data_IF_718909514322
#
_entry.id   IF_718909514322
#
_cell.length_a   1.000
_cell.length_b   1.000
_cell.length_c   1.000
_cell.angle_alpha   90.00
_cell.angle_beta   90.00
_cell.angle_gamma   90.00
#
_symmetry.space_group_name_H-M   'P 1'
#
loop_
_entity.id
_entity.type
_entity.pdbx_description
1 polymer ?
#
# COMPACT_ATOMS: atom_id res chain seq x y z
N UNK A 1 -12.47 29.36 -3.70
CA UNK A 1 -12.50 28.32 -2.60
C UNK A 1 -11.17 27.29 -2.73
N UNK A 2 -10.28 27.50 -1.93
CA UNK A 2 -9.29 26.73 -1.86
C UNK A 2 -9.40 25.20 -2.33
N UNK A 3 -9.38 24.32 -3.27
CA UNK A 3 -9.43 23.25 -3.36
C UNK A 3 -8.85 22.25 -2.27
N UNK A 4 -9.89 21.69 -1.23
CA UNK A 4 -9.39 20.83 -0.32
C UNK A 4 -8.60 19.64 -0.34
N UNK A 5 -8.24 19.39 -1.92
CA UNK A 5 -6.97 18.24 -1.92
C UNK A 5 -5.78 19.45 -1.93
N UNK A 6 -5.93 20.39 -1.42
CA UNK A 6 -4.79 21.40 -1.07
C UNK A 6 -4.24 21.90 -0.10
N UNK A 7 -5.19 21.57 0.80
CA UNK A 7 -4.94 21.26 2.04
C UNK A 7 -3.95 20.83 3.06
N UNK A 8 -3.39 20.68 3.83
CA UNK A 8 -2.80 20.30 4.63
C UNK A 8 -2.98 18.89 5.01
N UNK A 9 -4.36 18.80 5.42
CA UNK A 9 -4.66 17.29 5.70
C UNK A 9 -5.02 16.84 4.09
N UNK A 10 -5.69 17.29 3.08
CA UNK A 10 -6.14 17.03 1.93
C UNK A 10 -4.54 16.69 1.51
N UNK A 11 -3.69 16.92 1.48
CA UNK A 11 -2.31 16.60 1.00
C UNK A 11 -1.60 15.18 1.53
N UNK A 12 -2.01 15.43 2.66
CA UNK A 12 -1.43 13.87 4.08
C UNK A 12 -2.23 12.99 4.03
N UNK A 13 -3.39 12.82 3.61
CA UNK A 13 -4.85 11.78 2.82
C UNK A 13 -4.24 11.46 1.46
N UNK A 14 -3.94 11.95 0.97
CA UNK A 14 -3.38 11.80 -0.46
C UNK A 14 -2.16 11.46 -0.73
N UNK A 15 -1.26 11.54 0.54
CA UNK A 15 0.03 10.87 0.43
C UNK A 15 0.32 9.44 1.18
N UNK A 16 -0.48 9.46 1.90
CA UNK A 16 -0.57 8.37 2.90
C UNK A 16 -1.78 6.93 2.58
N UNK A 17 -3.13 7.70 2.34
CA UNK A 17 -4.10 6.32 2.18
C UNK A 17 -4.23 6.04 1.02
N UNK A 18 -3.13 5.78 0.64
CA UNK A 18 -2.91 5.28 -0.74
C UNK A 18 -2.83 3.17 -1.05
N UNK A 19 -2.94 2.86 -2.38
CA UNK A 19 -2.77 1.42 -2.36
C UNK A 19 -1.26 0.88 -1.81
N UNK A 20 -1.52 -0.47 -0.94
CA UNK A 20 -0.09 -1.26 -0.76
C UNK A 20 0.22 -2.10 -1.52
N UNK A 21 0.98 -2.60 -1.75
CA UNK A 21 1.36 -3.59 -2.93
C UNK A 21 2.83 -4.57 -2.29
N UNK A 22 2.43 -5.83 -1.82
CA UNK A 22 2.87 -6.76 -1.21
C UNK A 22 4.13 -7.46 -2.10
N UNK A 23 5.10 -7.37 -1.61
CA UNK A 23 6.67 -7.96 -2.34
C UNK A 23 6.66 -9.32 -1.74
N UNK A 24 6.40 -10.02 -2.28
CA UNK A 24 7.60 -11.26 -2.09
C UNK A 24 8.32 -11.40 -2.79
N UNK A 25 10.04 -12.15 -2.83
CA UNK A 25 10.80 -12.27 -3.37
C UNK A 25 11.63 -13.52 -2.95
N UNK A 26 12.58 -13.86 -4.06
CA UNK A 26 13.96 -14.70 -3.55
C UNK A 26 15.02 -13.97 -3.15
N UNK A 27 16.14 -14.90 -2.34
CA UNK A 27 16.79 -14.16 -1.76
C UNK A 27 17.81 -13.45 -3.28
N UNK A 28 17.45 -14.31 -4.26
CA UNK A 28 18.44 -14.04 -5.46
C UNK A 28 18.13 -12.60 -6.12
N UNK A 29 17.18 -12.37 -5.32
CA UNK A 29 16.87 -11.28 -6.10
C UNK A 29 17.38 -9.86 -5.54
N UNK A 30 17.04 -10.03 -3.98
CA UNK A 30 18.06 -9.73 -3.01
C UNK A 30 19.74 -8.84 -3.38
N UNK A 31 19.82 -10.68 -3.44
CA UNK A 31 21.40 -10.33 -3.95
C UNK A 31 21.87 -9.49 -5.06
N UNK A 32 21.25 -9.57 -6.02
CA UNK A 32 20.94 -9.03 -7.52
C UNK A 32 20.67 -7.88 -7.44
N UNK A 33 20.12 -7.01 -6.73
CA UNK A 33 19.72 -5.54 -6.52
C UNK A 33 20.55 -5.04 -5.50
N UNK A 34 21.09 -5.66 -4.32
CA UNK A 34 22.19 -4.95 -3.25
C UNK A 34 23.76 -5.02 -3.66
N UNK A 35 24.12 -5.29 -5.12
CA UNK A 35 24.91 -4.99 -6.22
C UNK A 35 24.86 -3.48 -6.16
N UNK A 36 23.63 -2.92 -6.04
CA UNK A 36 23.36 -1.42 -6.47
C UNK A 36 23.45 -1.06 -5.35
N UNK A 37 23.82 -1.30 -4.07
CA UNK A 37 23.23 -0.92 -2.72
C UNK A 37 22.00 -0.61 -2.29
N UNK A 38 20.68 -1.10 -3.28
CA UNK A 38 19.57 -0.94 -2.41
C UNK A 38 19.00 -2.29 -2.53
N UNK A 39 17.56 -2.49 -1.93
CA UNK A 39 17.42 -3.53 -1.78
C UNK A 39 16.35 -3.25 -2.51
N UNK A 40 15.27 -4.23 -3.12
CA UNK A 40 14.79 -4.10 -4.37
C UNK A 40 13.54 -3.27 -4.02
N UNK A 41 12.69 -3.38 -2.72
CA UNK A 41 11.52 -2.08 -2.80
C UNK A 41 12.26 -0.48 -2.78
N UNK A 42 13.40 -0.41 -2.24
CA UNK A 42 14.21 0.78 -2.26
C UNK A 42 14.38 1.20 -4.15
N UNK A 43 14.57 -0.26 -4.90
CA UNK A 43 14.77 0.40 -6.31
C UNK A 43 13.89 0.78 -7.05
N UNK A 44 12.56 0.20 -6.76
CA UNK A 44 11.02 0.81 -7.27
C UNK A 44 10.49 1.73 -6.89
N UNK A 45 10.91 1.96 -5.26
CA UNK A 45 10.10 3.23 -4.82
C UNK A 45 10.11 4.61 -5.53
N UNK A 46 10.93 5.09 -6.44
CA UNK A 46 11.01 6.53 -7.01
C UNK A 46 10.19 6.23 -7.79
N UNK A 47 10.24 5.14 -8.52
CA UNK A 47 8.76 5.01 -9.58
C UNK A 47 7.51 4.49 -9.36
N UNK A 48 6.70 4.68 -7.60
CA UNK A 48 5.79 4.67 -7.13
C UNK A 48 4.66 5.90 -7.18
N UNK A 49 5.50 6.97 -7.45
CA UNK A 49 4.80 8.27 -7.47
C UNK A 49 4.61 8.86 -8.69
N UNK A 50 2.99 8.96 -8.93
CA UNK A 50 2.57 9.33 -10.23
C UNK A 50 2.16 10.62 -10.37
N UNK A 51 2.82 11.45 -10.66
CA UNK A 51 2.28 12.90 -10.91
C UNK A 51 1.31 13.25 -11.86
N UNK A 52 1.29 12.31 -13.21
CA UNK A 52 0.16 12.10 -14.22
C UNK A 52 -0.49 10.89 -14.56
N UNK A 53 -0.90 9.81 -13.94
CA UNK A 53 -1.44 8.57 -14.24
C UNK A 53 -2.19 8.94 -15.32
N UNK A 54 -3.26 9.97 -15.52
CA UNK A 54 -4.35 9.77 -16.41
C UNK A 54 -5.00 8.94 -16.62
N UNK A 55 -5.20 7.69 -15.87
CA UNK A 55 -6.46 6.71 -15.77
C UNK A 55 -7.27 7.05 -15.76
N UNK A 56 -8.44 6.60 -16.79
CA UNK A 56 -9.80 6.75 -16.47
C UNK A 56 -10.60 5.86 -15.26
N UNK A 57 -11.08 6.09 -14.38
CA UNK A 57 -11.76 5.29 -13.72
C UNK A 57 -13.15 5.56 -13.32
N UNK A 58 -14.18 4.44 -14.10
CA UNK A 58 -15.58 4.28 -13.31
C UNK A 58 -15.60 3.04 -12.23
N UNK A 59 -16.28 3.55 -11.15
CA UNK A 59 -16.43 3.31 -10.09
C UNK A 59 -18.32 2.81 -9.78
N UNK A 60 -19.48 3.17 -9.24
CA UNK A 60 -20.59 2.85 -9.11
C UNK A 60 -21.47 3.84 -9.89
N UNK A 61 -21.18 4.69 -10.22
CA UNK A 61 -21.44 6.02 -10.87
C UNK A 61 -22.23 5.92 -12.35
N UNK A 62 -21.33 4.68 -12.88
CA UNK A 62 -20.89 4.81 -14.04
C UNK A 62 -20.45 5.78 -15.19
N UNK A 63 -20.59 7.26 -14.72
CA UNK A 63 -19.62 8.71 -15.02
C UNK A 63 -18.26 8.21 -14.90
N UNK A 64 -16.92 8.20 -15.91
CA UNK A 64 -15.72 8.20 -15.85
C UNK A 64 -15.39 9.44 -15.15
N UNK A 65 -14.52 8.86 -14.06
CA UNK A 65 -13.08 10.30 -13.98
C UNK A 65 -12.33 10.01 -14.10
N UNK A 66 -10.88 10.99 -13.99
CA UNK A 66 -9.36 10.91 -14.04
C UNK A 66 -8.45 10.89 -12.91
N UNK A 67 -7.98 9.75 -12.91
CA UNK A 67 -7.13 9.95 -11.40
C UNK A 67 -5.73 10.47 -12.35
N UNK A 68 -5.03 11.74 -11.54
CA UNK A 68 -4.04 12.56 -12.19
C UNK A 68 -2.93 12.22 -11.19
N UNK A 69 -3.29 11.96 -10.13
CA UNK A 69 -1.81 11.59 -9.25
C UNK A 69 -2.17 10.40 -8.64
N UNK A 70 -1.45 9.60 -8.17
CA UNK A 70 -1.38 8.20 -7.49
C UNK A 70 -0.34 7.69 -6.86
N UNK A 71 -0.22 6.67 -5.96
CA UNK A 71 0.93 6.84 -5.85
C UNK A 71 0.84 5.45 -4.99
N UNK A 72 1.93 4.08 -5.20
CA UNK A 72 1.56 2.85 -4.61
C UNK A 72 2.92 2.78 -3.46
N UNK A 73 2.32 2.36 -2.61
CA UNK A 73 3.61 1.94 -1.32
C UNK A 73 4.12 0.39 -1.25
N UNK A 74 5.43 0.37 -1.48
CA UNK A 74 5.77 -1.28 -1.59
C UNK A 74 6.37 -1.65 -0.33
N UNK A 75 5.61 -3.17 0.29
CA UNK A 75 6.29 -4.14 1.80
C UNK A 75 6.38 -4.88 1.39
N UNK A 76 7.75 -5.07 1.67
CA UNK A 76 7.64 -6.83 2.25
C UNK A 76 6.32 -7.68 2.74
N UNK A 77 6.45 -8.81 2.68
CA UNK A 77 5.42 -9.45 3.56
C UNK A 77 5.69 -9.51 4.43
N UNK A 78 7.30 -9.64 4.87
CA UNK A 78 7.90 -9.34 6.71
C UNK A 78 7.20 -7.78 7.28
N UNK A 79 6.97 -7.35 6.79
CA UNK A 79 6.82 -5.62 7.23
C UNK A 79 5.35 -5.70 7.42
N UNK A 80 4.73 -6.17 7.09
CA UNK A 80 2.98 -6.41 7.11
C UNK A 80 2.47 -7.03 8.23
N UNK A 81 2.93 -6.05 9.05
CA UNK A 81 2.21 -7.13 10.72
C UNK A 81 2.58 -5.66 11.86
N UNK A 82 1.06 -5.63 12.34
CA UNK A 82 1.36 -5.07 13.55
C UNK A 82 2.36 -4.83 14.47
N UNK A 83 2.70 -4.15 15.05
CA UNK A 83 3.84 -4.07 16.93
C UNK A 83 3.13 -4.73 17.86
N UNK A 84 3.83 -5.95 18.32
CA UNK A 84 3.16 -6.70 19.51
C UNK A 84 2.37 -5.90 20.64
N UNK A 85 3.01 -5.02 20.86
CA UNK A 85 1.85 -4.04 22.14
C UNK A 85 2.36 -2.62 21.60
N UNK A 86 0.89 -2.26 22.57
CA UNK A 86 0.94 -0.62 22.77
C UNK A 86 2.52 -0.05 22.92
N UNK A 87 3.08 -0.61 24.19
CA UNK A 87 4.14 -0.36 24.63
C UNK A 87 5.40 0.14 23.49
N UNK A 88 5.72 -1.20 22.69
CA UNK A 88 6.43 -0.45 21.77
C UNK A 88 6.23 0.26 20.75
N UNK A 89 5.03 0.59 20.21
CA UNK A 89 4.30 2.16 19.46
C UNK A 89 4.83 3.30 20.68
N UNK A 90 4.17 3.12 21.48
CA UNK A 90 4.70 4.02 22.82
C UNK A 90 6.62 4.60 22.54
N UNK A 91 6.79 3.48 22.76
CA UNK A 91 8.56 3.95 22.71
C UNK A 91 9.04 3.96 21.95
N UNK A 92 8.70 3.47 20.13
CA UNK A 92 9.04 4.06 19.13
C UNK A 92 8.54 5.47 18.92
N UNK A 93 7.22 6.01 19.22
CA UNK A 93 6.70 7.42 19.18
C UNK A 93 7.49 8.46 20.21
N UNK A 94 8.03 7.91 21.50
CA UNK A 94 9.11 8.61 22.23
C UNK A 94 10.76 8.75 21.71
N UNK A 95 11.28 7.78 20.70
CA UNK A 95 12.00 8.27 20.26
C UNK A 95 12.36 8.52 18.96
N UNK A 96 11.16 8.82 18.00
CA UNK A 96 10.85 9.48 17.16
C UNK A 96 10.82 11.27 17.29
N UNK A 97 10.52 11.01 18.92
CA UNK A 97 10.02 13.01 19.08
C UNK A 97 11.78 13.02 19.65
N UNK A 98 12.57 12.57 20.43
CA UNK A 98 13.46 13.04 20.91
C UNK A 98 14.40 12.93 19.44
N UNK A 99 14.68 12.00 18.66
CA UNK A 99 15.98 12.13 16.99
C UNK A 99 15.18 13.39 16.69
N UNK A 100 14.04 13.78 16.31
CA UNK A 100 13.14 15.37 15.65
C UNK A 100 14.11 16.39 16.00
N UNK A 101 14.18 16.11 17.89
CA UNK A 101 14.86 17.45 18.24
C UNK A 101 16.21 17.30 18.33
N UNK A 102 16.47 16.60 18.34
CA UNK A 102 18.25 16.59 18.16
C UNK A 102 18.72 17.15 17.17
N UNK A 103 17.88 16.02 15.89
CA UNK A 103 18.05 17.65 14.54
C UNK A 103 17.81 18.60 14.24
N UNK A 104 17.23 19.29 15.01
CA UNK A 104 16.46 20.91 15.68
C UNK A 104 17.51 21.69 16.10
N UNK A 105 18.67 22.10 15.20
CA UNK A 105 19.58 22.78 15.58
C UNK A 105 18.66 24.43 16.39
N UNK A 106 18.94 24.64 17.27
CA UNK A 106 18.61 26.03 17.80
C UNK A 106 18.57 26.77 16.73
N UNK A 107 17.48 27.63 16.10
CA UNK A 107 17.71 29.08 15.67
C UNK A 107 18.10 30.08 16.46
N UNK A 108 19.07 30.72 16.03
CA UNK A 108 19.26 31.93 16.67
C UNK A 108 17.85 33.31 16.59
N UNK A 109 17.55 33.55 17.48
CA UNK A 109 16.48 34.41 17.67
C UNK A 109 16.69 35.14 16.70
N UNK A 110 15.20 35.35 15.77
CA UNK A 110 14.73 36.19 14.98
C UNK A 110 14.93 37.40 14.74
N UNK A 111 15.92 38.17 14.05
CA UNK A 111 15.74 39.46 14.10
C UNK A 111 14.24 40.08 14.04
N UNK A 112 14.00 41.22 14.81
CA UNK A 112 12.37 41.94 15.21
C UNK A 112 11.88 42.28 13.88
N UNK A 113 12.67 42.58 12.61
CA UNK A 113 11.88 43.09 11.16
C UNK A 113 11.19 42.06 10.47
N UNK A 114 11.38 40.57 11.07
CA UNK A 114 11.02 39.34 10.42
C UNK A 114 9.77 38.55 10.73
N UNK A 115 9.57 38.75 11.82
CA UNK A 115 8.40 38.40 12.92
C UNK A 115 6.84 37.87 11.91
N UNK A 116 6.70 39.04 11.11
CA UNK A 116 5.65 39.28 10.27
C UNK A 116 5.41 38.39 9.13
N UNK A 117 6.55 38.18 9.02
CA UNK A 117 6.64 36.89 7.55
C UNK A 117 7.13 35.86 8.24
N UNK A 118 7.73 35.30 9.11
CA UNK A 118 7.91 33.95 10.03
C UNK A 118 6.33 33.56 10.54
N UNK A 119 5.76 34.61 11.28
CA UNK A 119 4.79 33.94 11.36
C UNK A 119 3.12 33.59 10.06
N UNK A 120 3.65 34.63 9.23
CA UNK A 120 2.61 33.92 7.79
C UNK A 120 2.92 32.57 7.24
N UNK A 121 4.04 32.25 7.78
CA UNK A 121 4.59 30.73 7.23
C UNK A 121 4.53 29.97 8.46
N UNK A 122 3.41 29.29 8.14
CA UNK A 122 3.10 27.94 9.88
C UNK A 122 3.66 27.25 9.39
N UNK A 123 5.11 26.92 9.52
CA UNK A 123 6.33 25.87 9.62
C UNK A 123 6.02 25.37 10.47
N UNK A 124 5.16 24.08 10.66
CA UNK A 124 5.22 23.32 12.21
C UNK A 124 5.96 22.61 12.54
N UNK A 125 6.89 22.90 13.21
CA UNK A 125 8.13 21.57 13.64
C UNK A 125 8.05 21.01 13.23
N UNK A 126 9.60 20.37 12.97
CA UNK A 126 10.17 19.12 12.81
C UNK A 126 9.55 18.17 13.14
N UNK A 127 9.86 17.99 14.09
CA UNK A 127 9.20 16.69 15.27
C UNK A 127 7.83 16.98 15.56
N UNK A 128 7.03 17.99 15.46
CA UNK A 128 5.46 17.86 15.26
C UNK A 128 5.07 16.65 13.73
N UNK A 129 5.67 17.31 12.61
CA UNK A 129 5.70 16.57 11.26
C UNK A 129 5.67 15.28 11.29
N UNK A 130 7.39 14.88 12.58
CA UNK A 130 7.95 13.40 12.30
C UNK A 130 6.79 12.64 12.99
N UNK A 131 6.28 13.07 14.38
CA UNK A 131 5.55 12.16 15.16
C UNK A 131 3.93 11.84 14.84
N UNK A 132 3.50 12.91 14.21
CA UNK A 132 2.15 13.39 13.67
C UNK A 132 2.34 12.29 12.32
N UNK A 133 3.00 11.99 11.30
CA UNK A 133 3.38 11.19 10.07
C UNK A 133 3.50 9.72 11.23
N UNK A 134 4.62 9.57 11.90
CA UNK A 134 4.57 8.02 12.68
C UNK A 134 2.90 7.76 13.42
N UNK A 135 2.65 8.57 13.97
CA UNK A 135 1.57 8.83 14.84
C UNK A 135 0.12 7.84 13.95
N UNK A 136 -0.07 8.45 12.47
CA UNK A 136 -0.58 7.75 11.64
C UNK A 136 -0.59 6.46 11.07
N UNK A 137 1.14 6.33 11.01
CA UNK A 137 2.00 4.80 10.71
C UNK A 137 1.47 4.15 11.77
N UNK A 138 1.10 4.22 13.18
CA UNK A 138 0.99 3.34 14.14
C UNK A 138 -0.12 2.19 13.96
N UNK A 139 -1.03 2.57 13.45
CA UNK A 139 -2.58 1.76 13.30
C UNK A 139 -1.82 0.51 11.70
N UNK A 140 -0.95 0.76 11.39
CA UNK A 140 -0.99 0.29 9.87
C UNK A 140 -1.31 -1.56 10.30
N UNK A 141 -1.50 -1.79 9.11
CA UNK A 141 -1.86 -3.12 8.68
C UNK A 141 -2.37 -3.86 9.88
N UNK A 142 -3.49 -3.64 10.64
CA UNK A 142 -4.48 -4.06 11.44
C UNK A 142 -5.78 -5.13 11.19
N UNK A 143 -6.25 -5.91 11.79
CA UNK A 143 -7.28 -6.22 11.15
C UNK A 143 -8.78 -5.44 11.03
N UNK A 144 -8.95 -4.16 12.24
CA UNK A 144 -10.24 -3.58 12.05
C UNK A 144 -9.93 -2.38 10.97
N UNK A 145 -9.11 -1.85 10.08
CA UNK A 145 -9.46 -1.48 8.38
C UNK A 145 -8.78 -2.16 7.74
N UNK A 146 -8.89 -1.77 6.37
CA UNK A 146 -8.53 -2.11 5.71
C UNK A 146 -7.77 -1.24 4.43
N UNK A 147 -7.53 -0.22 5.09
CA UNK A 147 -6.39 1.04 4.44
C UNK A 147 -4.94 0.41 3.68
N UNK A 148 -4.54 0.02 4.64
CA UNK A 148 -3.37 -0.48 4.79
C UNK A 148 -2.85 -1.91 4.60
N UNK A 149 -4.23 -2.81 4.04
CA UNK A 149 -4.30 -4.28 3.33
C UNK A 149 -3.74 -4.17 1.96
N UNK A 150 -2.90 -4.96 1.72
CA UNK A 150 -2.23 -5.03 0.48
C UNK A 150 -3.40 -5.66 -0.40
N UNK A 151 -3.65 -4.24 -1.70
CA UNK A 151 -4.31 -4.71 -3.03
C UNK A 151 -4.00 -5.46 -4.20
N UNK A 152 -2.85 -5.91 -4.05
CA UNK A 152 -2.00 -6.55 -5.03
C UNK A 152 -0.93 -6.99 -4.49
N UNK A 153 -0.27 -8.18 -5.00
CA UNK A 153 0.95 -8.81 -4.73
C UNK A 153 2.02 -9.04 -5.74
N UNK A 154 2.79 -8.48 -5.76
CA UNK A 154 4.25 -8.14 -6.56
C UNK A 154 5.21 -9.71 -6.25
N UNK A 155 4.91 -10.78 -7.28
CA UNK A 155 6.13 -11.90 -6.96
C UNK A 155 7.32 -11.67 -7.74
N UNK A 156 8.40 -11.90 -7.09
CA UNK A 156 9.47 -11.47 -7.65
C UNK A 156 10.44 -12.22 -8.07
N UNK A 157 11.44 -13.03 -8.94
CA UNK A 157 12.33 -14.08 -9.03
C UNK A 157 13.04 -13.88 -9.88
N UNK A 158 14.07 -14.62 -9.60
CA UNK A 158 15.40 -14.09 -10.58
C UNK A 158 15.39 -14.56 -11.45
N UNK A 159 16.04 -14.69 -13.11
CA UNK A 159 16.15 -15.59 -13.85
C UNK A 159 17.62 -16.40 -13.58
N UNK A 160 18.65 -15.67 -12.85
CA UNK A 160 19.55 -16.60 -12.00
C UNK A 160 18.70 -18.21 -10.89
N UNK A 161 17.75 -17.88 -10.29
CA UNK A 161 16.95 -19.12 -8.86
C UNK A 161 17.36 -20.06 -10.10
N UNK A 162 17.17 -21.51 -9.39
CA UNK A 162 16.76 -22.60 -9.70
C UNK A 162 15.38 -22.65 -9.99
N UNK A 163 15.30 -23.79 -10.88
CA UNK A 163 13.41 -23.60 -11.64
C UNK A 163 12.45 -22.73 -10.79
N UNK A 164 12.77 -21.37 -11.78
CA UNK A 164 12.10 -20.00 -11.72
C UNK A 164 10.50 -20.01 -11.35
N UNK A 165 10.13 -21.11 -12.21
CA UNK A 165 8.75 -20.91 -12.67
C UNK A 165 8.11 -22.05 -11.08
N UNK A 166 8.66 -22.83 -10.88
CA UNK A 166 8.07 -23.12 -9.45
C UNK A 166 8.56 -22.25 -8.18
N UNK A 167 9.33 -21.19 -8.37
CA UNK A 167 9.89 -20.51 -7.30
C UNK A 167 8.44 -19.74 -7.14
N UNK A 168 7.71 -19.11 -8.39
CA UNK A 168 6.40 -18.22 -8.15
C UNK A 168 5.46 -18.98 -8.01
N UNK A 169 5.30 -20.06 -7.51
CA UNK A 169 4.22 -20.74 -7.33
C UNK A 169 4.74 -21.39 -5.53
N UNK A 170 6.14 -21.51 -5.47
CA UNK A 170 5.79 -21.77 -3.59
C UNK A 170 6.28 -20.50 -3.22
N UNK A 171 6.45 -19.08 -3.12
CA UNK A 171 6.56 -17.86 -2.76
C UNK A 171 4.91 -17.84 -1.90
N UNK A 172 4.11 -17.58 -2.56
CA UNK A 172 2.75 -17.64 -2.26
C UNK A 172 2.28 -18.69 -1.49
N UNK A 173 2.76 -19.96 -1.43
CA UNK A 173 2.62 -20.75 -0.56
C UNK A 173 2.79 -21.08 0.52
N UNK A 174 4.02 -20.40 0.44
CA UNK A 174 4.81 -20.22 2.26
C UNK A 174 4.19 -19.58 3.12
N UNK A 175 4.51 -20.10 4.69
CA UNK A 175 4.34 -19.41 5.75
C UNK A 175 4.90 -17.98 5.95
N UNK A 176 5.41 -17.24 5.01
CA UNK A 176 5.92 -16.32 4.96
C UNK A 176 4.97 -14.99 4.80
N UNK A 177 4.04 -15.41 4.54
CA UNK A 177 2.26 -14.58 4.35
C UNK A 177 2.10 -14.08 5.68
N UNK A 178 1.62 -12.64 5.15
CA UNK A 178 1.25 -12.15 6.83
C UNK A 178 0.04 -12.73 7.49
N UNK A 179 0.01 -12.69 8.81
CA UNK A 179 -0.52 -12.79 9.69
C UNK A 179 -1.73 -12.97 9.48
N UNK A 180 -2.36 -11.84 8.24
CA UNK A 180 -3.66 -11.13 8.36
C UNK A 180 -4.57 -11.92 7.08
N UNK A 181 -3.16 -12.66 6.89
CA UNK A 181 -4.13 -13.92 5.65
C UNK A 181 -4.63 -15.00 6.19
N UNK A 182 -3.51 -15.34 7.42
CA UNK A 182 -3.72 -16.84 7.53
C UNK A 182 -5.09 -16.45 8.70
N UNK A 183 -4.95 -15.68 9.81
CA UNK A 183 -5.81 -15.44 10.32
C UNK A 183 -7.69 -15.30 10.25
N UNK A 184 -7.69 -14.84 8.66
CA UNK A 184 -8.77 -14.62 8.45
C UNK A 184 -9.27 -13.50 8.06
N UNK A 185 -8.60 -12.17 8.32
CA UNK A 185 -8.65 -10.53 8.68
C UNK A 185 -8.70 -10.23 7.12
N UNK A 186 -7.64 -10.97 6.41
CA UNK A 186 -8.15 -10.26 4.65
C UNK A 186 -8.20 -11.40 3.50
N UNK A 187 -8.47 -11.16 2.69
CA UNK A 187 -8.78 -12.00 1.69
C UNK A 187 -7.71 -12.56 0.93
N UNK A 188 -7.39 -13.39 0.80
CA UNK A 188 -6.28 -14.36 0.15
C UNK A 188 -6.28 -14.49 -1.34
N UNK A 189 -7.30 -13.86 -1.58
CA UNK A 189 -7.84 -13.51 -3.25
C UNK A 189 -7.49 -12.11 -3.35
N UNK A 190 -5.99 -11.76 -3.45
CA UNK A 190 -5.17 -10.21 -4.08
C UNK A 190 -5.02 -10.42 -5.27
N UNK A 191 -4.63 -9.63 -5.78
CA UNK A 191 -3.94 -9.70 -7.65
C UNK A 191 -3.03 -9.82 -7.39
N UNK A 192 -2.17 -10.56 -8.23
CA UNK A 192 -1.02 -11.11 -8.10
C UNK A 192 -0.39 -10.66 -9.53
N UNK A 193 0.74 -10.21 -9.60
CA UNK A 193 1.69 -9.77 -10.44
C UNK A 193 2.88 -10.75 -10.43
N UNK A 194 3.47 -10.91 -11.88
CA UNK A 194 4.56 -11.81 -11.72
C UNK A 194 5.85 -11.30 -12.35
N UNK A 195 7.25 -10.86 -11.11
CA UNK A 195 8.15 -10.02 -12.20
C UNK A 195 9.30 -11.29 -12.28
N UNK A 196 10.22 -11.61 -13.47
CA UNK A 196 10.96 -11.75 -13.40
C UNK A 196 12.17 -10.50 -13.37
N UNK A 197 13.04 -11.37 -12.72
CA UNK A 197 14.27 -9.89 -12.61
C UNK A 197 15.63 -10.44 -13.03
N UNK A 198 16.08 -10.23 -14.03
CA UNK A 198 17.09 -10.34 -14.87
C UNK A 198 18.48 -9.26 -14.86
N UNK A 199 19.55 -9.47 -14.24
CA UNK A 199 20.79 -9.03 -14.03
C UNK A 199 21.94 -9.49 -14.89
N UNK A 200 22.11 -8.64 -16.27
CA UNK A 200 22.63 -8.20 -17.58
C UNK A 200 24.13 -8.89 -17.20
N UNK A 201 24.60 -9.51 -16.05
CA UNK A 201 25.54 -9.60 -15.92
C UNK A 201 25.61 -11.30 -15.60
N UNK A 202 24.85 -11.54 -15.58
CA UNK A 202 24.42 -13.44 -15.10
C UNK A 202 23.81 -14.13 -15.70
N UNK A 203 23.59 -13.80 -17.38
CA UNK A 203 23.67 -14.99 -18.66
C UNK A 203 23.06 -14.44 -19.74
N UNK A 204 23.16 -14.94 -20.68
CA UNK A 204 22.30 -13.93 -21.82
C UNK A 204 20.92 -13.37 -22.16
N UNK A 205 20.14 -12.64 -22.16
CA UNK A 205 18.75 -12.15 -22.19
C UNK A 205 18.37 -12.81 -23.04
N UNK A 206 18.70 -13.65 -24.00
CA UNK A 206 17.68 -14.58 -24.59
C UNK A 206 16.72 -16.13 -23.29
N UNK A 207 17.68 -16.33 -22.55
CA UNK A 207 17.44 -17.15 -21.60
C UNK A 207 16.25 -16.89 -20.79
N UNK A 208 16.40 -15.42 -20.59
CA UNK A 208 15.60 -14.50 -20.15
C UNK A 208 14.07 -14.46 -20.22
N UNK A 209 14.27 -14.17 -21.60
CA UNK A 209 12.85 -14.25 -22.72
C UNK A 209 12.40 -15.17 -23.02
N UNK A 210 13.13 -16.51 -22.84
CA UNK A 210 12.31 -17.95 -23.30
C UNK A 210 11.94 -17.81 -21.75
N UNK A 211 12.54 -17.89 -20.67
CA UNK A 211 11.39 -17.75 -19.17
C UNK A 211 10.34 -16.82 -18.91
N UNK A 212 10.35 -16.13 -19.77
CA UNK A 212 9.19 -15.17 -19.68
C UNK A 212 8.06 -15.13 -20.49
N UNK A 213 8.21 -16.13 -21.74
CA UNK A 213 7.11 -16.83 -22.30
C UNK A 213 7.04 -18.06 -21.61
N UNK A 214 7.42 -18.94 -20.84
CA UNK A 214 7.02 -19.88 -20.31
C UNK A 214 6.55 -19.63 -18.88
N UNK A 215 6.28 -18.47 -18.27
CA UNK A 215 6.06 -17.12 -17.22
C UNK A 215 4.42 -17.08 -17.97
N UNK A 216 4.27 -16.27 -18.82
CA UNK A 216 3.37 -16.70 -19.33
C UNK A 216 2.36 -17.33 -19.82
N UNK A 217 2.70 -18.53 -20.76
CA UNK A 217 1.96 -19.46 -20.29
C UNK A 217 1.35 -20.20 -19.34
N UNK A 218 2.12 -19.93 -18.19
CA UNK A 218 1.57 -20.57 -16.68
C UNK A 218 0.96 -19.82 -16.08
N UNK A 219 1.07 -18.58 -16.13
CA UNK A 219 0.50 -17.52 -15.02
C UNK A 219 -0.46 -16.42 -15.68
N UNK A 220 -0.78 -16.61 -17.30
CA UNK A 220 -1.08 -15.73 -18.03
C UNK A 220 -0.04 -14.50 -18.82
N UNK A 221 -0.95 -14.22 -20.19
CA UNK A 221 0.42 -13.58 -20.84
C UNK A 221 0.39 -11.64 -19.82
N UNK A 222 -0.88 -11.07 -19.43
CA UNK A 222 -0.83 -9.45 -18.73
C UNK A 222 -0.20 -9.83 -17.43
N UNK A 223 0.17 -10.70 -16.69
CA UNK A 223 0.15 -10.70 -15.55
C UNK A 223 1.33 -10.69 -15.26
N UNK A 224 2.41 -10.91 -16.46
CA UNK A 224 3.88 -11.25 -16.09
C UNK A 224 4.43 -10.20 -16.20
N UNK A 225 5.66 -9.91 -16.20
CA UNK A 225 7.05 -8.78 -16.77
C UNK A 225 8.25 -9.13 -16.40
N UNK A 226 9.34 -8.64 -17.03
CA UNK A 226 10.65 -9.23 -17.27
C UNK A 226 11.14 -7.45 -16.99
N UNK A 227 12.26 -7.95 -15.81
CA UNK A 227 12.83 -6.47 -15.59
C UNK A 227 14.11 -6.60 -15.83
N UNK A 228 15.26 -6.01 -16.39
CA UNK A 228 16.37 -6.02 -16.89
C UNK A 228 17.28 -5.03 -16.07
N UNK A 229 18.49 -5.49 -15.03
CA UNK A 229 19.28 -4.71 -14.52
C UNK A 229 20.69 -4.93 -14.58
N UNK A 230 21.09 -3.75 -14.83
CA UNK A 230 22.69 -3.51 -14.80
C UNK A 230 23.54 -4.15 -13.31
N UNK A 231 24.34 -4.70 -12.88
CA UNK A 231 25.29 -4.79 -11.46
C UNK A 231 26.45 -4.40 -12.14
N UNK A 232 27.18 -4.30 -13.07
CA UNK A 232 28.21 -4.22 -13.53
C UNK A 232 28.86 -2.63 -13.24
N UNK A 233 30.49 -2.55 -12.74
CA UNK A 233 30.94 -1.54 -12.47
C UNK A 233 31.66 -0.77 -14.06
N UNK A 234 30.98 -1.08 -15.25
CA UNK A 234 31.57 -0.55 -16.39
C UNK A 234 31.23 0.45 -16.70
N UNK A 235 31.81 1.63 -15.98
CA UNK A 235 32.37 3.24 -15.97
C UNK A 235 31.32 4.11 -16.41
N UNK A 236 30.31 3.92 -16.75
CA UNK A 236 29.46 4.72 -17.66
C UNK A 236 27.99 5.01 -17.06
N UNK A 237 28.18 4.91 -15.29
CA UNK A 237 27.16 5.66 -14.38
C UNK A 237 27.38 6.85 -14.51
N UNK A 238 26.46 7.78 -15.68
CA UNK A 238 26.27 9.04 -15.74
C UNK A 238 25.48 9.76 -14.30
N UNK A 239 26.09 10.44 -13.92
CA UNK A 239 25.73 11.40 -12.57
C UNK A 239 24.74 10.80 -12.00
N UNK A 240 24.18 9.96 -11.63
CA UNK A 240 22.45 9.32 -11.20
C UNK A 240 22.03 10.75 -10.64
N UNK A 241 20.59 10.30 -11.29
CA UNK A 241 19.39 11.27 -11.10
C UNK A 241 18.87 11.09 -9.63
N UNK A 242 18.40 12.40 -8.87
CA UNK A 242 18.14 12.71 -7.61
C UNK A 242 17.12 11.89 -6.76
N UNK A 243 16.76 10.84 -7.95
CA UNK A 243 15.57 9.76 -7.30
C UNK A 243 15.44 8.86 -6.22
N UNK A 244 17.25 8.55 -5.66
CA UNK A 244 17.42 7.75 -4.56
C UNK A 244 18.47 8.81 -3.56
N UNK A 245 18.29 9.87 -3.41
CA UNK A 245 18.98 10.53 -2.55
C UNK A 245 18.92 10.11 -1.16
N UNK A 246 17.57 9.62 -0.43
CA UNK A 246 17.46 9.03 1.00
C UNK A 246 18.00 7.70 1.40
N UNK A 247 18.32 7.10 -0.23
CA UNK A 247 19.05 5.23 0.34
C UNK A 247 20.67 5.32 0.11
N UNK A 248 20.98 6.70 -0.71
CA UNK A 248 22.31 6.67 -0.95
C UNK A 248 23.25 6.14 -0.06
N UNK A 249 23.99 5.37 -0.46
CA UNK A 249 25.56 4.50 -0.16
C UNK A 249 26.42 5.19 -0.58
N UNK A 250 27.95 5.40 -0.27
CA UNK A 250 29.01 6.38 -1.47
C UNK A 250 28.95 5.68 -2.25
N UNK A 251 28.95 4.06 -2.52
CA UNK A 251 29.60 3.50 -3.64
C UNK A 251 28.23 4.04 -4.76
N UNK A 252 29.31 4.49 -6.52
CA UNK A 252 28.07 4.40 -7.66
C UNK A 252 26.99 3.45 -7.64
N UNK A 253 25.83 3.73 -8.16
CA UNK A 253 25.00 2.86 -8.78
C UNK A 253 25.41 2.19 -10.65
N UNK A 254 25.30 1.02 -10.45
CA UNK A 254 25.54 0.41 -12.31
C UNK A 254 24.14 0.81 -12.86
N UNK A 255 23.63 0.92 -12.28
CA UNK A 255 22.02 1.46 -12.98
C UNK A 255 22.55 2.66 -14.43
N UNK A 256 22.00 1.95 -15.78
CA UNK A 256 21.80 2.74 -16.25
C UNK A 256 20.87 3.10 -16.71
N UNK A 257 20.58 4.65 -17.74
CA UNK A 257 19.30 5.18 -18.45
C UNK A 257 18.19 4.32 -18.72
N UNK A 258 18.45 3.10 -19.54
CA UNK A 258 17.47 2.23 -19.98
C UNK A 258 17.24 1.34 -18.57
N UNK A 259 17.68 1.12 -17.55
CA UNK A 259 17.73 0.15 -16.47
C UNK A 259 16.82 1.38 -15.52
N UNK A 260 16.65 2.13 -15.35
CA UNK A 260 16.04 3.49 -14.96
C UNK A 260 14.51 3.50 -16.35
N UNK A 261 14.37 3.58 -16.95
CA UNK A 261 13.33 3.61 -17.99
C UNK A 261 12.38 2.39 -17.79
N UNK A 262 12.86 1.36 -18.04
CA UNK A 262 12.24 0.05 -17.84
C UNK A 262 11.49 -0.26 -16.52
N UNK A 263 12.03 0.24 -14.99
CA UNK A 263 11.52 0.57 -13.87
C UNK A 263 10.38 1.08 -13.79
N UNK A 264 10.74 2.51 -14.80
CA UNK A 264 9.76 3.44 -14.52
C UNK A 264 8.50 2.92 -15.08
N UNK A 265 8.90 2.24 -16.71
CA UNK A 265 7.21 1.49 -17.49
C UNK A 265 7.10 0.71 -16.83
N UNK A 266 7.59 -0.51 -15.72
CA UNK A 266 6.79 -1.51 -15.18
C UNK A 266 6.28 -0.88 -14.05
N UNK A 267 6.71 0.01 -13.33
CA UNK A 267 5.78 0.81 -12.18
C UNK A 267 4.09 1.65 -12.91
N UNK A 268 4.67 1.98 -13.88
CA UNK A 268 3.59 2.58 -14.65
C UNK A 268 1.96 1.51 -15.02
N UNK A 269 3.20 0.41 -15.74
CA UNK A 269 1.54 -0.89 -16.25
C UNK A 269 1.36 -0.93 -15.30
N UNK A 270 2.16 -1.46 -14.08
CA UNK A 270 1.57 -2.66 -12.71
C UNK A 270 0.85 -1.35 -12.29
N UNK A 271 0.86 0.03 -11.95
CA UNK A 271 -0.45 0.68 -11.51
C UNK A 271 -2.09 0.76 -12.22
N UNK A 272 -1.46 1.58 -13.84
CA UNK A 272 -2.26 1.69 -14.87
C UNK A 272 -2.82 0.90 -15.38
N UNK A 273 -2.72 -0.99 -15.60
CA UNK A 273 -3.05 -1.72 -16.17
C UNK A 273 -3.23 -2.88 -15.69
N UNK A 274 -2.77 -3.09 -14.25
CA UNK A 274 -3.31 -3.59 -13.48
C UNK A 274 -4.16 -3.65 -12.38
N UNK A 275 -3.19 -2.54 -11.16
CA UNK A 275 -3.78 -2.13 -9.71
C UNK A 275 -5.06 -1.70 -9.69
N UNK A 276 -5.20 -0.16 -10.70
CA UNK A 276 -6.20 0.81 -10.78
C UNK A 276 -7.49 -0.09 -11.53
N UNK A 277 -7.62 -0.94 -12.49
CA UNK A 277 -8.37 -1.88 -12.73
C UNK A 277 -8.89 -2.80 -11.99
N UNK A 278 -7.97 -3.58 -11.60
CA UNK A 278 -8.56 -4.73 -10.04
C UNK A 278 -9.40 -4.41 -9.18
N UNK A 279 -8.99 -2.92 -8.62
CA UNK A 279 -9.21 -2.06 -7.79
C UNK A 279 -10.89 -1.48 -8.22
N UNK A 280 -11.29 -1.08 -9.33
CA UNK A 280 -12.50 -0.85 -9.94
C UNK A 280 -13.28 -1.62 -10.28
N UNK A 281 -12.97 -2.52 -10.51
CA UNK A 281 -13.63 -3.85 -10.90
C UNK A 281 -14.02 -5.41 -9.27
N UNK A 282 -13.25 -4.84 -8.40
CA UNK A 282 -12.85 -5.21 -6.59
C UNK A 282 -14.38 -4.02 -6.36
N UNK A 283 -14.46 -3.49 -6.71
CA UNK A 283 -15.35 -1.83 -6.17
C UNK A 283 -17.12 -2.61 -6.49
N UNK A 284 -16.52 -2.41 -7.69
CA UNK A 284 -18.02 -3.13 -8.48
C UNK A 284 -18.95 -4.18 -7.89
N UNK A 285 -18.07 -5.27 -7.93
CA UNK A 285 -18.23 -6.65 -7.57
C UNK A 285 -19.07 -6.41 -6.10
N UNK A 286 -17.93 -6.06 -5.30
CA UNK A 286 -18.22 -5.60 -3.55
C UNK A 286 -19.62 -4.82 -3.58
N UNK A 287 -19.76 -3.75 -4.61
CA UNK A 287 -20.80 -3.45 -4.51
C UNK A 287 -22.38 -4.08 -5.16
N UNK A 288 -21.94 -4.88 -6.23
CA UNK A 288 -23.46 -5.50 -6.78
C UNK A 288 -23.49 -6.38 -4.90
N UNK A 289 -22.86 -7.12 -4.47
CA UNK A 289 -23.27 -8.05 -3.16
C UNK A 289 -23.88 -7.25 -2.29
N UNK A 290 -22.64 -6.23 -1.70
CA UNK A 290 -23.09 -5.60 -1.08
C UNK A 290 -24.65 -5.02 -0.81
N UNK A 291 -25.46 -4.44 -2.18
CA UNK A 291 -26.55 -4.20 -2.76
C UNK A 291 -27.79 -5.56 -2.52
N UNK A 292 -27.47 -6.42 -3.14
CA UNK A 292 -27.89 -8.03 -2.97
C UNK A 292 -28.17 -8.11 -1.67
N UNK A 293 -27.47 -7.93 -0.93
CA UNK A 293 -27.32 -8.51 0.57
C UNK A 293 -28.55 -7.54 1.06
N UNK A 294 -28.48 -6.57 1.18
CA UNK A 294 -29.34 -5.43 1.88
C UNK A 294 -30.93 -5.45 1.38
N UNK A 295 -30.96 -5.84 -0.03
CA UNK A 295 -32.52 -5.90 -0.41
C UNK A 295 -33.18 -7.32 -0.28
N UNK A 296 -32.03 -8.29 0.49
CA UNK A 296 -32.69 -9.36 0.99
C UNK A 296 -32.86 -9.34 2.61
N UNK A 297 -32.00 -8.59 3.31
CA UNK A 297 -31.93 -7.56 4.47
C UNK A 297 -33.07 -7.10 4.90
N UNK A 298 -33.97 -6.62 3.87
CA UNK A 298 -35.06 -5.60 4.54
C UNK A 298 -36.01 -6.82 4.94
N UNK A 299 -36.13 -7.72 4.72
CA UNK A 299 -36.32 -8.74 5.03
C UNK A 299 -35.86 -9.64 6.60
N UNK A 300 -34.60 -9.65 7.16
CA UNK A 300 -34.36 -9.83 7.96
C UNK A 300 -33.52 -9.16 9.31
N UNK A 301 -33.77 -8.07 8.88
CA UNK A 301 -34.14 -6.97 9.51
C UNK A 301 -34.63 -6.51 10.98
N UNK A 302 -35.90 -7.06 10.30
CA UNK A 302 -36.94 -8.10 11.50
C UNK A 302 -36.80 -8.41 12.76
N UNK A 303 -35.24 -9.98 12.51
CA UNK A 303 -34.96 -10.60 13.58
C UNK A 303 -33.59 -10.10 14.17
N UNK A 304 -32.99 -8.91 13.84
CA UNK A 304 -32.24 -7.92 14.32
C UNK A 304 -32.60 -7.74 15.82
N UNK A 305 -34.02 -6.59 15.61
CA UNK A 305 -34.70 -6.57 16.67
C UNK A 305 -34.67 -7.57 17.95
N UNK A 306 -34.73 -9.05 17.24
CA UNK A 306 -35.10 -9.63 18.96
C UNK A 306 -33.31 -10.01 19.22
N UNK A 307 -32.47 -9.83 18.63
CA UNK A 307 -31.18 -9.72 19.17
C UNK A 307 -30.79 -9.09 20.47
N UNK A 308 -31.52 -8.13 21.22
CA UNK A 308 -31.48 -7.21 22.36
C UNK A 308 -32.06 -8.23 23.34
N UNK A 309 -30.98 -8.74 23.74
CA UNK A 309 -31.31 -9.86 25.20
C UNK A 309 -30.47 -10.94 25.47
N UNK A 310 -29.28 -10.93 24.72
CA UNK A 310 -28.02 -11.64 26.04
C UNK A 310 -26.81 -10.85 26.32
N UNK A 311 -27.03 -10.58 27.93
CA UNK A 311 -26.12 -10.34 28.20
C UNK A 311 -24.69 -11.38 28.07
N UNK A 312 -23.09 -10.74 28.24
CA UNK A 312 -22.10 -11.16 28.64
C UNK A 312 -21.83 -12.60 28.24
N UNK A 313 -20.93 -12.77 27.37
CA UNK A 313 -19.94 -13.16 27.18
C UNK A 313 -18.89 -12.90 26.66
N UNK A 314 -17.84 -13.26 27.07
CA UNK A 314 -16.28 -12.49 27.76
C UNK A 314 -15.56 -12.58 26.10
N UNK A 315 -14.77 -11.68 26.23
CA UNK A 315 -13.96 -11.66 24.61
C UNK A 315 -13.67 -13.16 24.28
N UNK A 316 -14.35 -13.31 23.26
CA UNK A 316 -13.59 -14.42 21.97
C UNK A 316 -12.75 -14.69 21.64
N UNK A 317 -11.62 -15.45 21.80
CA UNK A 317 -10.03 -15.33 21.31
C UNK A 317 -10.52 -15.24 19.63
N UNK A 318 -9.72 -13.99 18.77
CA UNK A 318 -9.03 -14.00 17.39
C UNK A 318 -10.05 -14.13 16.34
N UNK A 319 -10.89 -15.31 16.38
CA UNK A 319 -11.79 -15.94 15.37
C UNK A 319 -12.77 -15.44 15.26
N UNK A 320 -12.74 -13.60 14.86
CA UNK A 320 -13.85 -12.59 14.91
C UNK A 320 -14.45 -12.55 13.69
N UNK A 321 -15.44 -12.10 14.40
CA UNK A 321 -17.50 -11.58 13.99
C UNK A 321 -16.99 -11.01 12.69
N UNK A 322 -15.88 -10.61 12.38
CA UNK A 322 -15.13 -9.65 11.33
C UNK A 322 -14.98 -10.46 10.03
N UNK A 323 -14.22 -11.78 9.53
CA UNK A 323 -13.20 -12.13 8.53
C UNK A 323 -13.73 -11.57 7.27
N UNK A 324 -12.77 -11.78 6.43
CA UNK A 324 -12.78 -11.46 4.98
C UNK A 324 -14.25 -11.36 4.57
N UNK A 325 -14.60 -12.34 4.62
CA UNK A 325 -16.05 -12.93 3.77
C UNK A 325 -17.34 -12.61 4.59
N UNK A 326 -17.06 -11.39 5.74
CA UNK A 326 -18.31 -10.93 6.36
C UNK A 326 -18.86 -9.65 5.67
N UNK A 327 -20.30 -9.45 5.56
CA UNK A 327 -20.26 -8.00 4.81
C UNK A 327 -19.73 -7.05 5.08
N UNK A 328 -19.68 -7.20 6.41
CA UNK A 328 -18.98 -5.39 7.49
C UNK A 328 -17.72 -5.18 6.85
N UNK A 329 -16.69 -6.59 6.75
CA UNK A 329 -15.43 -6.59 5.82
C UNK A 329 -15.43 -6.21 4.55
N UNK A 330 -16.23 -6.49 3.63
CA UNK A 330 -16.79 -6.70 2.36
C UNK A 330 -17.75 -5.21 2.06
N UNK A 331 -18.02 -4.31 2.82
CA UNK A 331 -18.15 -2.62 2.89
C UNK A 331 -17.11 -1.57 3.35
N UNK A 332 -16.29 -2.53 4.29
CA UNK A 332 -14.98 -2.09 4.89
C UNK A 332 -14.10 -2.10 3.06
N UNK A 333 -13.53 -2.71 2.78
CA UNK A 333 -12.72 -3.03 1.86
C UNK A 333 -13.15 -2.50 0.46
N UNK A 334 -14.58 -2.01 0.27
CA UNK A 334 -14.95 -1.24 -1.05
C UNK A 334 -14.98 0.23 -0.59
N UNK A 335 -15.65 0.43 0.70
CA UNK A 335 -14.99 2.10 1.07
C UNK A 335 -13.49 2.28 0.87
N UNK A 336 -12.89 1.66 1.49
CA UNK A 336 -11.17 1.85 1.47
C UNK A 336 -10.34 2.09 0.11
N UNK A 337 -10.84 1.04 -0.91
CA UNK A 337 -10.85 1.36 -2.59
C UNK A 337 -11.28 2.02 -2.98
N UNK A 338 -12.71 2.83 -2.45
CA UNK A 338 -13.21 3.54 -3.34
C UNK A 338 -12.52 5.07 -2.86
N UNK A 339 -12.15 5.22 -1.55
CA UNK A 339 -11.17 6.52 -1.05
C UNK A 339 -10.03 6.41 -1.91
N UNK A 340 -9.15 5.33 -1.63
CA UNK A 340 -7.95 5.49 -2.76
C UNK A 340 -7.64 5.61 -4.33
N UNK A 341 -9.62 5.45 -4.58
CA UNK A 341 -9.29 5.43 -6.49
C UNK A 341 -10.43 7.47 -6.33
N UNK A 342 -10.61 7.88 -5.00
CA UNK A 342 -11.12 9.05 -4.87
C UNK A 342 -12.44 9.36 -5.25
N UNK A 343 -13.27 8.54 -5.06
CA UNK A 343 -14.80 8.04 -4.73
C UNK A 343 -15.23 8.14 -3.59
N UNK A 344 -14.62 9.91 -3.09
CA UNK A 344 -14.96 10.05 -1.74
C UNK A 344 -16.21 9.70 -1.15
N UNK A 345 -17.38 10.12 -2.64
CA UNK A 345 -19.02 10.27 -2.21
C UNK A 345 -19.65 8.55 -1.27
N UNK A 346 -18.70 7.62 -2.78
CA UNK A 346 -18.99 6.12 -2.71
C UNK A 346 -18.16 5.56 -1.48
N UNK A 347 -16.95 6.31 -0.80
CA UNK A 347 -16.28 5.86 0.70
C UNK A 347 -17.24 6.54 1.72
N UNK A 348 -17.35 7.52 1.83
CA UNK A 348 -18.42 7.98 2.78
C UNK A 348 -19.69 7.35 2.88
N UNK A 349 -20.21 7.02 1.69
CA UNK A 349 -21.44 6.07 2.09
C UNK A 349 -21.26 4.89 3.30
N UNK A 350 -19.97 4.35 2.35
CA UNK A 350 -20.25 2.97 3.15
C UNK A 350 -19.51 3.23 4.58
N UNK A 351 -18.50 3.94 5.15
CA UNK A 351 -18.32 4.62 6.37
C UNK A 351 -19.28 4.42 6.89
N UNK A 352 -20.02 5.46 7.07
CA UNK A 352 -21.52 5.92 7.79
C UNK A 352 -22.08 4.65 8.29
N UNK A 353 -22.29 3.90 6.74
CA UNK A 353 -23.17 2.01 7.63
C UNK A 353 -22.33 1.85 8.23
N UNK A 354 -21.19 1.19 8.28
CA UNK A 354 -20.29 0.52 9.74
C UNK A 354 -20.09 1.34 10.68
N UNK A 355 -19.87 2.19 10.46
CA UNK A 355 -20.38 3.58 11.74
C UNK A 355 -21.49 3.16 12.78
N UNK A 356 -22.40 2.72 11.97
CA UNK A 356 -23.72 2.31 12.55
C UNK A 356 -23.63 0.86 12.86
N UNK A 357 -23.16 -0.11 12.59
CA UNK A 357 -23.20 -1.33 12.86
C UNK A 357 -22.44 -1.82 14.01
N UNK A 358 -21.04 -1.01 13.94
CA UNK A 358 -20.12 -1.53 14.76
C UNK A 358 -20.56 -0.54 16.13
N UNK A 359 -20.81 0.21 16.14
CA UNK A 359 -21.48 0.89 17.10
C UNK A 359 -22.58 0.12 18.01
N UNK A 360 -23.75 -0.25 17.12
CA UNK A 360 -24.23 -1.58 17.88
C UNK A 360 -23.65 -2.42 18.08
N UNK A 361 -23.08 -3.08 17.58
CA UNK A 361 -22.24 -4.11 17.95
C UNK A 361 -20.96 -4.12 19.33
N UNK A 362 -20.77 -2.98 19.54
CA UNK A 362 -19.71 -2.36 20.62
C UNK A 362 -18.46 -2.65 19.82
N UNK A 363 -17.94 -3.07 18.84
CA UNK A 363 -16.54 -3.28 18.15
C UNK A 363 -16.03 -2.41 18.20
N UNK A 364 -15.21 -1.60 19.34
CA UNK A 364 -14.85 0.31 19.23
C UNK A 364 -13.78 0.27 18.38
N UNK A 365 -13.20 -0.52 18.39
CA UNK A 365 -11.55 -0.80 17.50
C UNK A 365 -12.33 -0.53 15.85
N UNK A 366 -13.17 -1.27 14.84
CA UNK A 366 -13.56 -1.01 14.18
C UNK A 366 -14.49 0.39 14.01
N UNK A 367 -15.27 0.12 15.09
CA UNK A 367 -15.98 1.68 14.93
C UNK A 367 -15.03 2.72 14.67
N UNK A 368 -13.78 2.96 15.75
CA UNK A 368 -12.76 4.16 15.58
C UNK A 368 -12.57 4.34 14.08
N UNK A 369 -11.72 3.26 13.74
CA UNK A 369 -11.17 3.38 12.18
C UNK A 369 -11.79 3.47 11.17
N UNK A 370 -13.31 3.59 11.45
CA UNK A 370 -14.27 4.02 10.77
C UNK A 370 -14.49 5.50 10.75
N UNK A 371 -14.58 6.02 11.56
CA UNK A 371 -14.69 7.47 11.93
C UNK A 371 -13.40 8.35 11.81
N UNK A 372 -12.20 7.76 11.77
CA UNK A 372 -10.84 8.37 10.87
C UNK A 372 -11.08 8.70 9.88
N UNK A 373 -12.08 7.67 9.01
CA UNK A 373 -12.20 8.01 7.23
C UNK A 373 -13.39 9.09 6.89
N UNK A 374 -13.66 9.75 8.65
CA UNK A 374 -15.01 10.13 7.86
C UNK A 374 -14.46 11.71 7.93
N UNK A 375 -13.68 12.20 8.65
CA UNK A 375 -12.84 13.20 8.48
C UNK A 375 -12.63 13.87 7.10
#
# INVERSE_FOLDING_TARGET
>A
MMDPANSYLGKMLLEEITPVVMVLKTQTVEDSCQKNGLNLVQMLNPFCLFNNIDVPVRTVNDIPYRLKKFKLRLYYASDIRQPESREAITNHLKQVFINANETEATPDPPQPGNILTVAKTESLPSWFRAFNKELVLAPRFSEHEAVDHPVACLVVVSSKDEQPINKFIDLFNTNQLPSLLNDGAMDPKILKHYLLVHDNQDGSSEKAMNLLIEMKSTFGTNDCSLLCINSGQDGSGNQLDSSWFPYKTDSPLALNSEDINEMKELMQDLSSKHIIPHMEQKIRLLNQQVSATRKGFRNQIKNLWWRKGKEDTPDAPSGGMYTFSSIESQIRVLGDYAFMLRDYELALSNYRLLSTDYKLDKAWKRFAGVQVANV
#
